data_IF_966294752801
#
_entry.id   IF_966294752801
#
_cell.length_a   1.000
_cell.length_b   1.000
_cell.length_c   1.000
_cell.angle_alpha   90.00
_cell.angle_beta   90.00
_cell.angle_gamma   90.00
#
_symmetry.space_group_name_H-M   'P 1'
#
loop_
_entity.id
_entity.type
_entity.pdbx_description
1 polymer ?
#
# COMPACT_ATOMS: atom_id res chain seq x y z
N UNK A 1 23.48 12.21 -3.63
CA UNK A 1 22.40 11.81 -3.09
C UNK A 1 20.73 11.52 -4.06
N UNK A 2 20.72 10.11 -4.18
CA UNK A 2 19.38 10.51 -5.02
C UNK A 2 18.12 11.16 -3.90
N UNK A 3 17.33 11.79 -4.44
CA UNK A 3 15.81 12.07 -3.93
C UNK A 3 15.44 10.83 -3.15
N UNK A 4 14.72 10.67 -2.42
CA UNK A 4 13.78 9.38 -2.08
C UNK A 4 12.19 9.72 -2.98
N UNK A 5 11.96 8.74 -3.92
CA UNK A 5 10.95 8.90 -4.45
C UNK A 5 9.61 7.64 -4.17
N UNK A 6 8.29 8.09 -3.62
CA UNK A 6 7.40 7.50 -3.76
C UNK A 6 6.59 6.75 -4.84
N UNK A 7 6.77 5.63 -4.63
CA UNK A 7 6.32 4.59 -5.52
C UNK A 7 4.99 3.63 -5.74
N UNK A 8 4.61 4.03 -4.30
CA UNK A 8 3.85 2.93 -3.38
C UNK A 8 3.00 3.45 -2.53
N UNK A 9 1.81 3.03 -2.34
CA UNK A 9 0.88 3.29 -1.11
C UNK A 9 0.18 1.95 -0.76
N UNK A 10 0.34 1.60 0.61
CA UNK A 10 -0.85 0.42 1.07
C UNK A 10 -1.32 1.17 2.19
N UNK A 11 -2.78 1.03 2.18
CA UNK A 11 -3.93 1.09 2.70
C UNK A 11 -4.33 0.34 3.54
N UNK A 12 -4.12 0.41 4.94
CA UNK A 12 -4.83 -1.25 5.47
C UNK A 12 -6.09 -0.43 6.13
N UNK A 13 -6.80 -1.24 6.20
CA UNK A 13 -8.14 -0.94 6.52
C UNK A 13 -8.96 -1.97 8.25
N UNK A 14 -9.05 -0.97 8.95
CA UNK A 14 -10.06 -1.94 10.44
C UNK A 14 -10.86 -2.31 10.41
N UNK A 15 -10.74 -3.50 10.99
CA UNK A 15 -12.51 -3.90 11.05
C UNK A 15 -13.48 -3.32 12.01
N UNK A 16 -13.35 -2.76 12.88
CA UNK A 16 -14.42 -2.01 13.82
C UNK A 16 -14.28 -0.15 12.96
N UNK A 17 -13.80 0.14 11.98
CA UNK A 17 -13.84 1.69 11.87
C UNK A 17 -13.43 1.90 10.46
N UNK A 18 -14.27 3.15 9.77
CA UNK A 18 -13.83 3.38 8.29
C UNK A 18 -12.57 3.95 8.29
N UNK A 19 -11.77 4.44 9.64
CA UNK A 19 -10.69 4.41 9.04
C UNK A 19 -9.67 4.02 8.66
N UNK A 20 -8.23 4.10 7.89
CA UNK A 20 -7.37 3.43 7.44
C UNK A 20 -6.16 4.11 7.73
N UNK A 21 -5.18 3.26 7.86
CA UNK A 21 -3.99 3.24 8.12
C UNK A 21 -3.09 3.31 6.56
N UNK A 22 -2.42 4.80 6.11
CA UNK A 22 -1.61 4.54 5.11
C UNK A 22 0.11 4.36 5.57
N UNK A 23 0.38 3.48 4.91
CA UNK A 23 2.14 3.22 4.64
C UNK A 23 2.75 4.04 3.30
N UNK A 24 3.35 5.20 3.38
CA UNK A 24 4.38 5.34 1.76
C UNK A 24 5.07 4.08 1.95
N UNK A 25 5.80 3.92 0.50
CA UNK A 25 6.59 3.42 -0.04
C UNK A 25 7.41 3.73 -0.61
N UNK A 26 8.76 4.10 -0.59
CA UNK A 26 9.70 5.17 -1.51
C UNK A 26 10.62 3.80 -1.59
N UNK A 27 10.94 4.35 -3.20
CA UNK A 27 11.73 3.58 -3.98
C UNK A 27 11.30 1.72 -4.28
N UNK A 28 10.17 1.72 -3.94
CA UNK A 28 9.87 0.20 -3.97
C UNK A 28 9.24 -0.54 -5.45
N UNK A 29 9.50 -1.81 -5.24
CA UNK A 29 9.53 -2.78 -6.46
C UNK A 29 7.77 -3.36 -6.05
N UNK A 30 7.32 -3.60 -7.10
CA UNK A 30 5.68 -4.24 -6.75
C UNK A 30 5.84 -5.08 -6.50
N UNK A 31 6.79 -6.37 -6.68
CA UNK A 31 6.59 -7.59 -5.93
C UNK A 31 7.11 -7.59 -4.39
N UNK A 32 7.97 -6.87 -4.08
CA UNK A 32 8.51 -6.91 -2.86
C UNK A 32 7.79 -5.64 -1.72
N UNK A 33 6.49 -4.74 -2.70
CA UNK A 33 5.89 -3.88 -1.84
C UNK A 33 4.70 -5.01 -1.50
N UNK A 34 3.80 -5.86 -2.61
CA UNK A 34 3.56 -6.75 -2.17
C UNK A 34 3.38 -7.70 -1.24
N UNK A 35 4.36 -8.19 -1.48
CA UNK A 35 4.88 -9.15 0.18
C UNK A 35 5.29 -8.35 1.42
N UNK A 36 5.91 -7.49 1.37
CA UNK A 36 5.98 -6.37 2.66
C UNK A 36 4.22 -6.50 2.94
N UNK A 37 3.49 -5.87 2.10
CA UNK A 37 1.89 -5.59 2.35
C UNK A 37 1.23 -6.90 3.04
N UNK A 38 1.63 -8.56 2.35
CA UNK A 38 1.04 -9.42 3.13
C UNK A 38 1.49 -9.82 5.13
N UNK A 39 3.12 -9.66 4.57
CA UNK A 39 3.62 -9.91 6.12
C UNK A 39 2.75 -8.56 7.23
N UNK A 40 2.92 -7.33 6.87
CA UNK A 40 2.42 -6.42 8.10
C UNK A 40 0.67 -7.03 7.80
N UNK A 41 -0.15 -7.31 6.65
CA UNK A 41 -1.49 -7.93 7.40
C UNK A 41 -1.55 -8.75 7.64
N UNK A 42 -0.96 -9.94 8.05
CA UNK A 42 -0.56 -11.51 8.34
C UNK A 42 -0.37 -11.31 10.32
N UNK A 43 0.89 -10.23 9.92
CA UNK A 43 1.34 -9.83 11.41
C UNK A 43 0.11 -8.50 12.69
N UNK A 44 -0.86 -8.15 11.91
CA UNK A 44 -1.83 -7.91 12.63
C UNK A 44 -3.14 -8.11 12.24
N UNK A 45 -3.21 -9.22 11.83
CA UNK A 45 -4.83 -9.85 11.39
C UNK A 45 -5.89 -9.94 12.78
N UNK A 46 -5.48 -9.17 13.78
CA UNK A 46 -6.19 -8.78 14.58
C UNK A 46 -7.02 -7.73 14.79
N UNK A 47 -6.29 -6.83 13.67
CA UNK A 47 -6.31 -5.31 13.87
C UNK A 47 -6.80 -5.20 12.22
N UNK A 48 -6.68 -5.46 11.49
CA UNK A 48 -6.49 -4.85 10.11
C UNK A 48 -7.46 -5.98 9.63
N UNK A 49 -8.45 -5.90 8.57
CA UNK A 49 -9.18 -6.87 7.84
C UNK A 49 -9.05 -6.99 6.30
N UNK A 50 -8.39 -6.35 5.96
CA UNK A 50 -7.47 -6.08 4.02
C UNK A 50 -6.47 -4.81 4.08
N UNK A 51 -5.28 -5.25 3.03
CA UNK A 51 -4.92 -4.18 2.54
C UNK A 51 -5.12 -4.03 1.25
N UNK A 52 -4.44 -2.73 0.61
CA UNK A 52 -4.61 -2.65 -0.68
C UNK A 52 -3.30 -1.60 -0.94
N UNK A 53 -2.58 -2.25 -1.79
CA UNK A 53 -1.61 -1.73 -2.55
C UNK A 53 -1.68 -1.33 -3.67
N UNK A 54 -1.17 0.01 -3.84
CA UNK A 54 -1.68 1.42 -5.03
C UNK A 54 0.15 1.52 -5.07
N UNK A 55 -0.17 1.53 -6.80
CA UNK A 55 1.47 2.28 -7.29
C UNK A 55 0.61 3.65 -7.78
N UNK A 56 2.37 4.42 -7.45
CA UNK A 56 1.52 5.49 -8.27
C UNK A 56 2.31 5.22 -9.71
N UNK A 57 1.36 6.34 -10.50
CA UNK A 57 1.67 6.05 -11.73
C UNK A 57 1.81 7.75 -12.12
N UNK A 58 2.97 8.08 -12.51
CA UNK A 58 2.99 10.09 -12.28
C UNK A 58 2.85 10.05 -14.22
N UNK A 59 2.43 9.44 -14.89
CA UNK A 59 2.32 9.71 -16.02
C UNK A 59 0.60 10.00 -16.20
N UNK A 60 -0.05 9.07 -15.52
CA UNK A 60 -1.71 9.74 -15.32
C UNK A 60 -1.94 10.86 -14.46
N UNK A 61 -1.80 12.16 -15.07
CA UNK A 61 -2.51 13.04 -13.97
C UNK A 61 -3.18 12.86 -13.19
N UNK A 62 -4.40 12.50 -13.99
CA UNK A 62 -5.76 12.77 -13.42
C UNK A 62 -6.13 11.70 -12.20
N UNK A 63 -5.69 10.43 -11.99
CA UNK A 63 -5.59 9.44 -11.42
C UNK A 63 -4.28 8.92 -11.21
N UNK A 64 -3.40 9.50 -10.30
CA UNK A 64 -2.18 8.65 -10.53
C UNK A 64 -1.98 7.38 -9.42
N UNK A 65 -2.99 7.57 -8.70
CA UNK A 65 -2.76 5.95 -7.68
C UNK A 65 -3.73 5.02 -8.25
N UNK A 66 -3.40 3.52 -8.59
CA UNK A 66 -3.90 2.70 -9.54
C UNK A 66 -3.78 1.27 -8.73
N UNK A 67 -5.01 0.46 -7.72
CA UNK A 67 -4.97 -0.38 -7.37
C UNK A 67 -3.85 -1.63 -7.91
N UNK A 68 -2.90 -2.19 -7.30
CA UNK A 68 -1.92 -2.87 -7.81
C UNK A 68 -2.51 -4.03 -7.13
N UNK A 69 -2.80 -4.57 -6.03
CA UNK A 69 -3.34 -5.82 -5.28
C UNK A 69 -4.23 -5.20 -4.25
N UNK A 70 -5.62 -6.06 -4.10
CA UNK A 70 -6.22 -6.17 -3.11
C UNK A 70 -6.20 -7.49 -1.86
N UNK A 71 -5.46 -7.51 -0.88
CA UNK A 71 -4.99 -8.31 -0.37
C UNK A 71 -6.50 -8.58 1.15
N UNK A 72 -6.74 -9.99 1.67
CA UNK A 72 -7.96 -10.04 2.49
C UNK A 72 -7.74 -10.91 3.45
#
# INVERSE_FOLDING_TARGET
>A
MKAKEMTHLIEYYFYNSDDTCIEPIYNGKDEQVIEHAKIELNAARNKYKKAVVQKYNKEDVLNPWIDLKVLE
#
